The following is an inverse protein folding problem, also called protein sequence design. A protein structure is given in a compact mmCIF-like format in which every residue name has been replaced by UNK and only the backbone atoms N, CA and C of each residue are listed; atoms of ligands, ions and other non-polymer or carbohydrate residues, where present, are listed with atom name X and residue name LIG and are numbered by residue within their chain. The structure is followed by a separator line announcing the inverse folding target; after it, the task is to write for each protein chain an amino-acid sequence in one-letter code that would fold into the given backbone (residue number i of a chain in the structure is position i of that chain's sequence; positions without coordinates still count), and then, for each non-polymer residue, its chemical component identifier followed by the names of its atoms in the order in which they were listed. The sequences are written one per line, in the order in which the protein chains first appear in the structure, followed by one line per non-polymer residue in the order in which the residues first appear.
data_IF_820649942191
#
_entry.id   IF_820649942191
#
_cell.length_a   1.000
_cell.length_b   1.000
_cell.length_c   1.000
_cell.angle_alpha   90.00
_cell.angle_beta   90.00
_cell.angle_gamma   90.00
#
_symmetry.space_group_name_H-M   'P 1'
#
loop_
_entity.id
_entity.type
_entity.pdbx_description
1 polymer ?
#
# COMPACT_ATOMS: atom_id res chain seq x y z
N UNK A 1 42.68 -19.38 40.23
CA UNK A 1 42.18 -20.49 39.57
C UNK A 1 40.44 -19.50 39.11
N UNK A 2 39.81 -19.40 40.41
CA UNK A 2 38.02 -19.20 40.41
C UNK A 2 38.37 -17.68 39.70
N UNK A 3 38.90 -16.70 39.76
CA UNK A 3 39.02 -15.56 39.01
C UNK A 3 38.87 -15.46 37.13
N UNK A 4 39.59 -16.55 36.86
CA UNK A 4 39.83 -16.54 35.00
C UNK A 4 38.65 -16.97 34.29
N UNK A 5 37.67 -17.64 35.53
CA UNK A 5 36.37 -18.51 35.20
C UNK A 5 34.93 -17.34 35.17
N UNK A 6 35.30 -16.47 35.82
CA UNK A 6 34.21 -15.20 36.10
C UNK A 6 34.11 -14.82 35.15
N UNK A 7 35.79 -14.23 34.77
CA UNK A 7 35.93 -13.07 33.65
C UNK A 7 35.68 -13.55 32.30
N UNK A 8 35.61 -15.00 31.75
CA UNK A 8 35.29 -15.62 30.55
C UNK A 8 33.45 -15.61 30.76
N UNK A 9 32.57 -15.74 31.77
CA UNK A 9 31.18 -15.72 31.90
C UNK A 9 30.73 -14.58 31.83
N UNK A 10 31.06 -13.18 32.13
CA UNK A 10 30.62 -12.02 32.08
C UNK A 10 30.81 -12.02 31.19
N UNK A 11 32.22 -11.86 30.02
CA UNK A 11 32.35 -11.83 28.81
C UNK A 11 31.45 -12.61 27.42
N UNK A 12 31.03 -13.78 27.50
CA UNK A 12 30.11 -14.72 26.97
C UNK A 12 28.89 -14.13 27.03
N UNK A 13 28.44 -13.23 28.28
CA UNK A 13 27.24 -12.81 28.46
C UNK A 13 26.69 -11.20 28.16
N UNK A 14 28.23 -10.61 27.87
CA UNK A 14 28.18 -9.21 27.18
C UNK A 14 27.72 -9.53 25.37
N UNK A 15 28.44 -10.38 24.83
CA UNK A 15 28.66 -10.88 23.03
C UNK A 15 27.18 -11.15 22.60
N UNK A 16 26.17 -11.37 23.76
CA UNK A 16 24.61 -11.90 23.60
C UNK A 16 24.00 -10.52 23.17
N UNK A 17 24.08 -9.35 23.40
CA UNK A 17 23.51 -8.34 23.06
C UNK A 17 23.53 -7.87 21.70
N UNK A 18 24.43 -8.36 20.99
CA UNK A 18 24.63 -7.50 19.38
C UNK A 18 23.39 -8.14 18.57
N UNK A 19 22.83 -6.83 18.72
CA UNK A 19 21.84 -6.82 17.25
C UNK A 19 20.26 -8.04 17.48
N UNK A 20 20.12 -8.19 18.35
CA UNK A 20 18.10 -8.48 17.82
C UNK A 20 17.44 -7.03 16.88
N UNK A 21 17.54 -6.66 16.44
CA UNK A 21 16.46 -5.96 15.67
C UNK A 21 15.24 -6.83 15.52
N UNK A 22 14.99 -6.42 16.94
CA UNK A 22 13.08 -7.24 16.60
C UNK A 22 12.29 -6.22 16.01
N UNK A 23 12.31 -6.27 14.69
CA UNK A 23 11.18 -5.72 13.76
C UNK A 23 11.94 -5.22 12.38
N UNK A 24 11.06 -5.85 11.02
CA UNK A 24 11.80 -5.66 10.24
C UNK A 24 12.57 -4.66 9.62
N UNK A 25 13.52 -4.11 8.76
CA UNK A 25 13.81 -2.67 8.55
C UNK A 25 12.88 -2.17 8.35
N UNK A 26 12.21 -1.03 8.50
CA UNK A 26 11.61 -0.07 7.94
C UNK A 26 12.48 0.46 6.85
N UNK A 27 11.65 0.54 5.76
CA UNK A 27 12.00 0.84 4.34
C UNK A 27 11.63 2.55 4.10
N UNK A 28 12.14 3.26 4.50
CA UNK A 28 12.48 4.53 4.53
C UNK A 28 11.52 4.88 2.88
N UNK A 29 12.21 4.19 1.80
CA UNK A 29 12.28 4.39 0.29
C UNK A 29 10.35 3.93 0.12
N UNK A 30 10.34 2.76 0.76
CA UNK A 30 8.69 2.44 0.23
C UNK A 30 7.62 3.48 1.19
N UNK A 31 8.20 4.10 2.35
CA UNK A 31 7.30 5.22 2.92
C UNK A 31 7.04 6.29 2.05
N UNK A 32 8.64 7.06 1.42
CA UNK A 32 8.66 8.25 1.17
C UNK A 32 7.86 8.08 -0.80
N UNK A 33 7.80 6.32 -1.48
CA UNK A 33 7.01 6.02 -2.59
C UNK A 33 5.81 6.28 -2.43
N UNK A 34 5.31 5.69 -1.42
CA UNK A 34 4.02 5.89 -0.96
C UNK A 34 3.33 7.07 -0.80
N UNK A 35 4.17 8.16 -0.13
CA UNK A 35 3.40 9.64 0.71
C UNK A 35 3.65 10.24 -1.63
N UNK A 36 4.36 10.11 -1.82
CA UNK A 36 4.51 10.78 -3.42
C UNK A 36 3.39 9.87 -4.32
N UNK A 37 3.36 8.68 -4.17
CA UNK A 37 2.00 8.26 -5.19
C UNK A 37 0.50 8.32 -4.74
N UNK A 38 0.39 8.76 -3.62
CA UNK A 38 -0.53 9.15 -3.15
C UNK A 38 -1.10 10.87 -3.38
N UNK A 39 0.01 11.93 -3.28
CA UNK A 39 0.05 12.97 -3.92
C UNK A 39 -0.52 12.99 -4.81
N UNK A 40 0.36 12.42 -6.03
CA UNK A 40 0.36 12.29 -7.17
C UNK A 40 -1.15 11.74 -7.69
N UNK A 41 -1.59 10.76 -7.33
CA UNK A 41 -3.01 10.06 -7.63
C UNK A 41 -3.92 11.42 -7.25
N UNK A 42 -3.74 11.44 -6.04
CA UNK A 42 -4.81 12.52 -5.43
C UNK A 42 -4.89 14.14 -6.62
N UNK A 43 -3.96 14.61 -7.03
CA UNK A 43 -3.85 15.58 -7.94
C UNK A 43 -4.05 14.85 -9.12
N UNK A 44 -3.94 14.07 -10.06
CA UNK A 44 -4.47 13.34 -11.10
C UNK A 44 -6.09 13.06 -10.80
N UNK A 45 -6.73 12.77 -9.92
CA UNK A 45 -7.92 12.66 -9.71
C UNK A 45 -8.48 13.94 -9.69
N UNK A 46 -8.18 15.18 -9.17
CA UNK A 46 -8.76 16.52 -9.04
C UNK A 46 -8.40 16.77 -10.71
N UNK A 47 -7.55 16.80 -11.14
CA UNK A 47 -7.81 17.25 -12.25
C UNK A 47 -8.09 16.69 -13.27
N UNK A 48 -8.41 15.60 -13.68
CA UNK A 48 -9.73 14.96 -14.40
C UNK A 48 -10.97 15.38 -14.15
N UNK A 49 -11.06 15.66 -12.93
CA UNK A 49 -12.50 16.11 -12.23
C UNK A 49 -12.52 17.70 -12.83
N UNK A 50 -11.58 18.41 -12.78
CA UNK A 50 -12.01 19.73 -12.90
C UNK A 50 -12.06 19.49 -14.27
N UNK A 51 -11.07 19.01 -15.40
CA UNK A 51 -11.56 18.80 -16.30
C UNK A 51 -13.11 17.97 -17.17
N UNK A 52 -13.42 17.45 -16.44
CA UNK A 52 -15.17 16.52 -16.82
C UNK A 52 -16.07 17.31 -18.08
N UNK A 53 -15.86 16.65 -19.02
CA UNK A 53 -16.57 17.00 -20.17
C UNK A 53 -15.68 17.58 -21.24
N UNK A 54 -14.49 17.52 -20.70
CA UNK A 54 -13.35 17.92 -21.85
C UNK A 54 -12.46 16.95 -22.22
N UNK A 55 -11.95 16.89 -23.65
CA UNK A 55 -10.82 16.04 -23.58
C UNK A 55 -9.74 16.02 -22.97
N UNK A 56 -9.42 16.98 -22.33
CA UNK A 56 -8.01 17.11 -21.45
C UNK A 56 -8.29 16.20 -20.23
N UNK A 57 -9.73 16.09 -19.98
CA UNK A 57 -10.21 15.14 -18.54
C UNK A 57 -10.73 13.63 -19.02
N UNK A 58 -10.57 13.22 -19.98
CA UNK A 58 -10.88 11.87 -20.92
C UNK A 58 -9.78 10.49 -20.49
N UNK A 59 -10.06 9.83 -20.29
CA UNK A 59 -9.26 8.55 -20.15
C UNK A 59 -8.26 7.96 -21.65
N UNK A 60 -8.81 9.01 -22.68
CA UNK A 60 -7.90 8.24 -23.54
C UNK A 60 -7.00 9.72 -23.87
N UNK A 61 -6.86 10.56 -22.93
CA UNK A 61 -6.14 11.68 -22.92
C UNK A 61 -4.50 11.17 -22.68
N UNK A 62 -3.82 12.23 -23.58
CA UNK A 62 -2.29 12.09 -22.85
C UNK A 62 -1.69 12.18 -21.61
N UNK A 63 -2.97 13.14 -20.86
CA UNK A 63 -2.41 12.99 -19.20
C UNK A 63 -2.20 11.77 -18.73
N UNK A 64 -3.93 11.24 -19.47
CA UNK A 64 -4.22 9.64 -18.23
C UNK A 64 -3.24 8.87 -19.36
N UNK A 65 -3.69 9.02 -20.29
CA UNK A 65 -2.44 7.64 -20.90
C UNK A 65 -1.01 7.64 -20.49
N UNK A 66 -0.44 8.68 -20.14
CA UNK A 66 0.85 8.70 -19.16
C UNK A 66 0.80 8.84 -17.51
N UNK A 67 -0.38 9.01 -17.00
CA UNK A 67 -0.25 8.75 -16.03
C UNK A 67 0.00 7.57 -15.13
N UNK A 68 -1.40 6.42 -15.64
CA UNK A 68 -1.48 5.23 -15.12
C UNK A 68 -0.75 4.07 -14.99
N UNK A 69 -0.22 3.92 -16.97
CA UNK A 69 1.34 3.29 -16.12
C UNK A 69 2.19 3.86 -15.40
N UNK A 70 2.59 4.89 -15.41
CA UNK A 70 3.63 5.38 -14.55
C UNK A 70 3.65 5.06 -13.06
N UNK A 71 2.07 5.37 -12.72
CA UNK A 71 1.98 5.24 -11.31
C UNK A 71 1.58 3.37 -10.92
N UNK A 72 0.94 2.61 -12.15
CA UNK A 72 1.21 0.86 -11.78
C UNK A 72 2.98 0.63 -11.76
N UNK A 73 3.54 1.13 -12.69
CA UNK A 73 4.78 0.51 -12.37
C UNK A 73 5.54 1.18 -10.93
N UNK A 74 5.30 2.63 -10.31
CA UNK A 74 5.85 2.14 -9.15
C UNK A 74 5.33 1.65 -8.07
N UNK A 75 3.97 1.27 -8.20
CA UNK A 75 3.35 0.44 -7.21
C UNK A 75 4.16 -0.81 -7.24
N UNK A 76 4.27 -1.15 -8.87
CA UNK A 76 4.87 -2.86 -9.07
C UNK A 76 6.35 -2.64 -8.44
N UNK A 77 6.88 -1.60 -8.81
CA UNK A 77 8.39 -1.45 -8.26
C UNK A 77 8.32 -1.51 -6.54
N UNK A 78 7.11 -1.08 -5.64
CA UNK A 78 7.24 -0.99 -4.14
C UNK A 78 7.09 -2.31 -4.00
N UNK A 79 6.60 -3.04 -4.34
CA UNK A 79 6.14 -4.74 -4.28
C UNK A 79 7.04 -5.38 -4.49
N UNK A 80 8.03 -5.38 -5.30
CA UNK A 80 9.06 -6.06 -6.00
C UNK A 80 10.24 -5.46 -4.64
N UNK A 81 10.69 -4.37 -4.48
CA UNK A 81 11.14 -4.18 -3.17
C UNK A 81 10.92 -4.37 -2.04
N UNK A 82 9.59 -4.68 -1.72
CA UNK A 82 9.02 -5.11 -0.24
C UNK A 82 9.74 -6.56 -0.48
N UNK A 83 9.16 -7.12 -1.07
CA UNK A 83 9.08 -8.92 -1.31
C UNK A 83 10.56 -9.26 -1.40
N UNK A 84 11.48 -8.20 -1.87
CA UNK A 84 13.00 -8.50 -1.54
C UNK A 84 13.83 -8.72 -0.19
N UNK A 85 12.62 -7.83 0.60
CA UNK A 85 13.26 -7.00 1.82
C UNK A 85 13.02 -7.49 3.05
N UNK A 86 11.73 -7.85 2.87
CA UNK A 86 10.59 -8.66 3.92
C UNK A 86 10.48 -9.92 3.76
N UNK A 87 11.33 -10.89 5.30
CA UNK A 87 10.86 -12.56 5.17
C UNK A 87 10.01 -12.70 5.63
N UNK A 88 9.35 -11.85 6.48
CA UNK A 88 8.15 -12.41 7.55
C UNK A 88 6.80 -12.33 6.34
N UNK A 89 6.06 -13.42 6.84
CA UNK A 89 4.68 -14.32 6.06
C UNK A 89 3.53 -12.96 7.00
N UNK A 90 2.71 -12.79 6.17
CA UNK A 90 1.89 -11.84 7.08
C UNK A 90 1.00 -13.03 8.24
N UNK A 91 0.81 -12.91 9.37
CA UNK A 91 -0.68 -13.83 9.97
C UNK A 91 -1.55 -13.35 9.38
N UNK A 92 -2.58 -14.15 8.85
CA UNK A 92 -3.94 -13.69 8.29
C UNK A 92 -4.61 -13.52 8.77
N UNK A 93 -4.44 -14.24 10.36
CA UNK A 93 -5.66 -13.88 11.45
C UNK A 93 -5.32 -12.54 12.41
N UNK A 94 -4.51 -11.46 11.44
CA UNK A 94 -4.94 -10.27 11.80
C UNK A 94 -4.83 -8.61 10.74
N UNK A 95 -5.07 -9.40 9.77
CA UNK A 95 -5.77 -8.92 8.62
C UNK A 95 -7.42 -8.64 9.43
N UNK A 96 -7.77 -7.53 9.55
CA UNK A 96 -8.95 -7.46 9.85
C UNK A 96 -9.31 -6.47 8.41
N UNK A 97 -10.47 -7.39 8.06
CA UNK A 97 -10.81 -7.04 6.54
C UNK A 97 -11.29 -5.47 6.67
N UNK A 98 -10.55 -4.69 5.61
CA UNK A 98 -10.49 -3.61 5.44
C UNK A 98 -11.91 -3.24 5.44
N UNK A 99 -11.98 -2.22 6.13
CA UNK A 99 -13.62 -1.55 6.44
C UNK A 99 -14.17 -1.42 5.41
N UNK A 100 -15.40 -1.79 5.29
CA UNK A 100 -15.96 -1.29 3.99
C UNK A 100 -16.46 0.16 4.08
N UNK A 101 -15.69 0.42 2.71
CA UNK A 101 -16.02 2.31 2.47
C UNK A 101 -16.92 2.93 2.36
N UNK A 102 -18.32 1.93 1.84
CA UNK A 102 -19.33 1.84 1.59
C UNK A 102 -20.55 1.42 2.02
N UNK A 103 -21.76 1.49 2.18
CA UNK A 103 -22.87 0.73 2.63
C UNK A 103 -23.28 -0.67 1.83
N UNK A 104 -23.35 -1.27 2.49
CA UNK A 104 -23.24 -3.20 2.00
C UNK A 104 -24.16 -3.10 0.82
N UNK A 105 -24.88 -2.71 0.04
CA UNK A 105 -25.06 -2.52 -1.37
C UNK A 105 -24.60 -1.68 -2.36
N UNK A 106 -23.53 -0.64 -2.06
CA UNK A 106 -22.89 -0.71 -3.12
C UNK A 106 -21.50 -1.27 -2.86
N UNK A 107 -21.65 -1.98 -1.92
CA UNK A 107 -20.19 -2.31 -1.63
C UNK A 107 -20.10 -4.32 -2.23
N UNK A 108 -21.63 -4.50 -2.31
CA UNK A 108 -21.67 -5.50 -3.01
C UNK A 108 -21.37 -5.53 -4.37
N UNK A 109 -22.18 -4.21 -5.66
CA UNK A 109 -21.76 -3.57 -6.12
C UNK A 109 -20.44 -2.94 -6.77
N UNK A 110 -19.20 -2.80 -5.90
CA UNK A 110 -18.06 -1.97 -6.28
C UNK A 110 -16.83 -3.19 -5.93
N UNK A 111 -17.42 -4.44 -5.18
CA UNK A 111 -16.60 -4.69 -4.61
C UNK A 111 -16.64 -6.53 -5.27
N UNK A 112 -15.82 -6.28 -6.90
CA UNK A 112 -15.55 -7.60 -6.98
C UNK A 112 -14.79 -8.45 -5.46
N UNK A 113 -15.12 -9.28 -5.81
CA UNK A 113 -15.00 -10.94 -4.37
C UNK A 113 -14.60 -10.52 -3.55
N UNK A 114 -14.37 -10.40 -2.37
CA UNK A 114 -13.93 -9.95 -1.08
C UNK A 114 -12.54 -11.03 -1.15
N UNK A 115 -11.76 -10.15 -0.60
CA UNK A 115 -10.06 -11.16 -0.80
C UNK A 115 -10.21 -12.25 0.23
N UNK A 116 -9.93 -13.48 -0.52
CA UNK A 116 -10.14 -14.60 0.15
C UNK A 116 -8.78 -15.03 1.08
N UNK A 117 -9.32 -15.37 2.29
CA UNK A 117 -8.00 -15.19 3.31
C UNK A 117 -6.74 -16.57 2.67
N UNK A 118 -7.12 -17.11 1.64
CA UNK A 118 -6.12 -18.24 1.12
C UNK A 118 -5.26 -17.48 0.00
N UNK A 119 -5.88 -15.94 -0.47
CA UNK A 119 -5.39 -15.55 -1.64
C UNK A 119 -3.88 -14.74 -0.88
N UNK A 120 -4.20 -14.23 0.53
CA UNK A 120 -3.35 -13.14 1.17
C UNK A 120 -1.91 -14.14 2.00
N UNK A 121 -1.29 -14.95 1.18
CA UNK A 121 -0.23 -15.63 1.04
C UNK A 121 1.41 -14.46 0.82
N UNK A 122 1.67 -13.81 1.38
CA UNK A 122 2.59 -12.95 1.50
C UNK A 122 3.36 -12.40 2.46
N UNK A 123 4.37 -11.38 2.13
CA UNK A 123 5.12 -10.55 2.54
C UNK A 123 4.06 -9.51 3.27
N UNK A 124 4.07 -8.89 4.12
CA UNK A 124 2.91 -7.96 5.20
C UNK A 124 2.76 -6.68 3.91
N UNK A 125 4.26 -5.90 3.90
CA UNK A 125 4.42 -4.83 3.15
C UNK A 125 3.63 -5.24 1.78
N UNK A 126 4.20 -6.42 1.25
CA UNK A 126 3.67 -6.95 -0.28
C UNK A 126 1.90 -6.30 -0.29
N UNK A 127 1.37 -7.37 0.83
CA UNK A 127 -0.54 -7.53 0.94
C UNK A 127 -0.64 -6.14 1.04
N UNK A 128 -0.09 -5.28 1.73
CA UNK A 128 -0.47 -3.40 2.32
C UNK A 128 -0.84 -2.72 0.82
N UNK A 129 0.83 -3.18 0.06
CA UNK A 129 0.72 -2.53 -1.27
C UNK A 129 -0.04 -3.04 -2.13
N UNK A 130 -0.68 -4.38 -1.85
CA UNK A 130 -1.94 -4.67 -3.35
C UNK A 130 -3.04 -4.03 -2.91
N UNK A 131 -3.51 -3.78 -1.58
CA UNK A 131 -4.97 -3.23 -0.86
C UNK A 131 -4.47 -1.39 -1.58
N UNK A 132 -2.93 -0.90 -2.03
CA UNK A 132 -3.01 0.43 -2.59
C UNK A 132 -3.50 0.11 -4.07
N UNK A 133 -3.28 -0.84 -4.19
CA UNK A 133 -2.87 -1.17 -5.83
C UNK A 133 -4.67 -1.60 -6.64
N UNK A 134 -5.54 -2.17 -5.73
CA UNK A 134 -6.74 -2.78 -6.20
C UNK A 134 -7.42 -1.49 -5.79
N UNK A 135 -7.02 -0.44 -4.60
CA UNK A 135 -8.09 1.34 -5.04
C UNK A 135 -7.39 1.70 -6.06
N UNK A 136 -6.47 1.64 -7.20
CA UNK A 136 -6.03 2.16 -7.70
C UNK A 136 -6.25 1.83 -8.91
N UNK A 137 -6.19 0.48 -9.04
CA UNK A 137 -6.60 -0.17 -10.51
C UNK A 137 -8.25 -0.02 -10.54
N UNK A 138 -8.90 0.13 -9.15
CA UNK A 138 -10.79 0.61 -9.53
C UNK A 138 -10.62 2.07 -10.21
N UNK A 139 -10.08 3.12 -9.85
CA UNK A 139 -9.97 4.18 -10.30
C UNK A 139 -9.73 4.50 -11.63
N UNK A 140 -9.03 3.89 -11.70
CA UNK A 140 -8.69 3.47 -13.33
C UNK A 140 -9.66 2.76 -14.36
N UNK A 141 -10.46 1.83 -13.78
CA UNK A 141 -11.52 1.04 -14.42
C UNK A 141 -12.45 1.88 -14.67
N UNK A 142 -13.27 2.53 -13.56
CA UNK A 142 -14.07 3.39 -13.47
C UNK A 142 -13.86 4.97 -14.41
N UNK A 143 -12.57 5.41 -14.58
CA UNK A 143 -12.11 6.55 -15.06
C UNK A 143 -12.54 6.00 -16.94
N UNK A 144 -12.22 4.59 -17.00
CA UNK A 144 -11.83 3.79 -18.53
C UNK A 144 -13.76 3.15 -18.95
N UNK A 145 -14.36 3.01 -18.06
CA UNK A 145 -16.17 2.77 -18.60
C UNK A 145 -16.51 3.82 -18.26
N UNK A 146 -16.32 5.01 -17.83
CA UNK A 146 -17.44 6.14 -17.81
C UNK A 146 -16.71 7.36 -18.96
N UNK A 147 -15.22 7.05 -18.99
CA UNK A 147 -14.48 8.28 -20.23
C UNK A 147 -13.92 9.49 -19.88
N UNK A 148 -14.17 9.53 -18.37
CA UNK A 148 -14.20 10.59 -17.34
C UNK A 148 -14.20 10.47 -16.27
N UNK A 149 -13.86 11.01 -15.03
CA UNK A 149 -14.50 11.26 -13.70
C UNK A 149 -14.74 12.44 -13.42
N UNK A 150 -16.29 11.99 -13.05
CA UNK A 150 -16.87 12.99 -12.46
C UNK A 150 -17.31 13.02 -10.60
N UNK A 151 -17.53 14.51 -9.95
CA UNK A 151 -17.27 14.76 -8.65
C UNK A 151 -17.48 13.70 -7.94
N UNK A 152 -18.62 12.84 -8.20
CA UNK A 152 -19.11 11.60 -6.92
C UNK A 152 -17.85 10.13 -7.61
N UNK A 153 -17.20 10.24 -8.02
CA UNK A 153 -16.14 9.35 -8.92
C UNK A 153 -15.04 10.04 -8.02
N UNK A 154 -14.81 11.26 -8.27
CA UNK A 154 -13.35 12.04 -7.84
C UNK A 154 -13.48 11.71 -5.88
N UNK A 155 -14.48 11.91 -5.77
CA UNK A 155 -14.30 11.96 -4.11
C UNK A 155 -14.22 10.53 -3.74
N UNK A 156 -15.11 9.71 -4.15
CA UNK A 156 -14.66 8.44 -3.68
C UNK A 156 -13.57 7.44 -3.91
N UNK A 157 -12.88 7.72 -5.32
CA UNK A 157 -11.57 7.56 -5.72
C UNK A 157 -10.73 7.82 -4.58
N UNK A 158 -10.76 8.93 -4.51
CA UNK A 158 -9.52 9.60 -3.53
C UNK A 158 -9.92 9.60 -2.11
N UNK A 159 -10.92 9.15 -1.20
CA UNK A 159 -11.29 8.59 -0.34
C UNK A 159 -10.47 7.43 -0.19
N UNK A 160 -10.88 6.28 -1.25
CA UNK A 160 -10.42 5.05 -1.29
C UNK A 160 -8.85 4.71 -1.76
N UNK A 161 -8.17 5.93 -2.18
CA UNK A 161 -6.74 5.76 -1.95
C UNK A 161 -6.10 6.11 -0.89
N UNK A 162 -6.83 7.56 -0.04
CA UNK A 162 -5.94 8.10 0.79
C UNK A 162 -6.11 7.01 1.86
N UNK A 163 -7.17 6.17 1.99
CA UNK A 163 -7.53 5.20 3.00
C UNK A 163 -6.61 4.34 3.00
N UNK A 164 -6.28 3.67 2.06
CA UNK A 164 -5.40 2.66 1.53
C UNK A 164 -4.09 2.93 1.67
N UNK A 165 -3.72 4.03 1.38
CA UNK A 165 -2.64 4.70 1.74
C UNK A 165 -1.96 4.52 3.40
N UNK A 166 -3.30 4.91 4.17
CA UNK A 166 -2.66 5.48 5.63
C UNK A 166 -2.65 4.08 6.19
N UNK A 167 -3.77 3.25 5.71
CA UNK A 167 -3.34 1.60 6.32
C UNK A 167 -2.06 1.36 5.53
N UNK A 168 -1.84 1.15 4.84
CA UNK A 168 -0.22 0.59 4.33
C UNK A 168 0.92 0.93 4.96
N UNK A 169 0.54 2.75 4.91
CA UNK A 169 2.16 3.90 6.28
C UNK A 169 1.62 3.64 7.22
N UNK A 170 0.66 3.22 8.03
CA UNK A 170 0.18 2.70 9.30
C UNK A 170 1.16 1.00 9.25
N UNK A 171 0.98 0.68 8.48
CA UNK A 171 1.34 -0.65 7.94
C UNK A 171 2.84 -0.98 7.81
N UNK A 172 3.54 0.02 7.49
CA UNK A 172 5.06 0.36 7.53
C UNK A 172 5.62 0.62 8.37
N UNK A 173 5.29 1.21 9.08
CA UNK A 173 5.60 1.90 10.01
C UNK A 173 5.51 1.46 12.03
N UNK A 174 4.91 0.72 11.87
CA UNK A 174 4.71 0.09 13.22
C UNK A 174 5.78 -0.87 13.30
N UNK A 175 6.40 -1.16 14.36
CA UNK A 175 7.19 -2.21 14.64
C UNK A 175 6.69 -3.84 15.38
N UNK A 176 5.27 -3.59 15.40
CA UNK A 176 4.44 -4.56 15.54
C UNK A 176 3.70 -4.99 14.88
N UNK A 177 3.89 -6.21 14.03
CA UNK A 177 2.86 -6.83 12.93
C UNK A 177 2.73 -7.71 13.32
#
# INVERSE_FOLDING_TARGET
MIRAALILVVALALSACSVFQIGERYDKSIDDDLNTFQTETVSFITTMRINAGLSAGAYTSDTAKAFYPKATARLANMMLRASLLSSRQCPISRTAPLPPIVSDAEAAAIIGAPITEDEVRGNCVVVMLDAVQAAFVRVEARHKSQGQIGETAAKLGTTAINNSVLIALGGIRSKDY
#
